data_IF_449402425428
#
_entry.id   IF_449402425428
#
_cell.length_a   1.000
_cell.length_b   1.000
_cell.length_c   1.000
_cell.angle_alpha   90.00
_cell.angle_beta   90.00
_cell.angle_gamma   90.00
#
_symmetry.space_group_name_H-M   'P 1'
#
loop_
_entity.id
_entity.type
_entity.pdbx_description
1 polymer ?
#
# COMPACT_ATOMS: atom_id res chain seq x y z
N UNK A 1 -5.15 -8.58 18.17
CA UNK A 1 -4.57 -8.88 16.96
C UNK A 1 -5.96 -9.22 16.12
N UNK A 2 -5.78 -9.37 15.01
CA UNK A 2 -6.69 -9.64 14.12
C UNK A 2 -7.31 -11.24 14.22
N UNK A 3 -6.64 -11.86 14.74
CA UNK A 3 -7.29 -13.33 15.03
C UNK A 3 -8.26 -12.94 16.40
N UNK A 4 -7.73 -12.77 16.91
CA UNK A 4 -8.46 -12.21 18.30
C UNK A 4 -10.11 -12.14 17.48
N UNK A 5 -9.91 -10.80 16.91
CA UNK A 5 -11.18 -10.01 16.58
C UNK A 5 -12.02 -11.04 15.56
N UNK A 6 -11.26 -12.30 15.18
CA UNK A 6 -11.97 -13.28 14.34
C UNK A 6 -12.68 -14.33 15.30
N UNK A 7 -12.10 -14.63 16.24
CA UNK A 7 -12.63 -15.39 17.26
C UNK A 7 -13.66 -14.87 18.20
N UNK A 8 -13.68 -13.69 18.40
CA UNK A 8 -14.95 -12.59 18.93
C UNK A 8 -16.10 -12.94 17.99
N UNK A 9 -15.76 -12.60 16.56
CA UNK A 9 -17.07 -12.51 16.10
C UNK A 9 -17.56 -13.61 15.17
N UNK A 10 -17.25 -14.99 15.19
CA UNK A 10 -17.63 -16.08 15.46
C UNK A 10 -18.07 -16.48 16.45
N UNK A 11 -17.74 -16.11 17.77
CA UNK A 11 -18.44 -15.75 19.00
C UNK A 11 -19.63 -15.32 19.30
N UNK A 12 -19.68 -14.48 18.40
CA UNK A 12 -21.20 -13.37 18.18
C UNK A 12 -21.59 -14.05 17.10
N UNK A 13 -21.54 -14.33 16.37
CA UNK A 13 -22.33 -15.14 15.41
C UNK A 13 -23.02 -16.43 16.20
N UNK A 14 -22.11 -17.57 16.54
CA UNK A 14 -22.66 -18.71 17.64
C UNK A 14 -23.98 -18.20 18.58
N UNK A 15 -23.84 -16.71 19.63
CA UNK A 15 -24.49 -16.47 20.31
C UNK A 15 -25.87 -15.68 19.34
N UNK A 16 -25.55 -15.30 18.34
CA UNK A 16 -26.56 -14.92 17.70
C UNK A 16 -27.71 -15.67 17.36
N UNK A 17 -27.67 -17.02 16.95
CA UNK A 17 -27.77 -18.39 16.41
C UNK A 17 -28.48 -19.22 17.49
N UNK A 18 -27.92 -19.45 18.72
CA UNK A 18 -28.29 -19.80 19.81
C UNK A 18 -29.77 -18.74 20.36
N UNK A 19 -29.65 -17.45 20.46
CA UNK A 19 -30.30 -16.66 21.34
C UNK A 19 -31.26 -15.54 20.00
N UNK A 20 -31.82 -16.18 18.80
CA UNK A 20 -32.38 -15.78 18.00
C UNK A 20 -33.36 -14.04 18.00
N UNK A 21 -33.88 -14.24 19.41
CA UNK A 21 -34.30 -12.85 19.64
C UNK A 21 -33.97 -11.92 20.03
N UNK A 22 -32.40 -12.46 20.25
CA UNK A 22 -31.52 -11.62 20.75
C UNK A 22 -30.59 -10.69 19.37
N UNK A 23 -30.80 -11.87 18.24
CA UNK A 23 -29.82 -11.49 16.80
C UNK A 23 -29.53 -9.83 16.82
N UNK A 24 -30.83 -9.19 16.63
CA UNK A 24 -30.22 -8.03 16.11
C UNK A 24 -29.67 -6.81 16.89
N UNK A 25 -29.72 -7.36 18.46
CA UNK A 25 -28.61 -6.59 19.73
C UNK A 25 -27.48 -6.89 19.26
N UNK A 26 -27.48 -8.25 19.08
CA UNK A 26 -25.81 -8.93 19.36
C UNK A 26 -25.45 -8.50 17.93
N UNK A 27 -26.04 -8.10 16.78
CA UNK A 27 -25.64 -7.34 15.42
C UNK A 27 -25.25 -6.18 15.45
N UNK A 28 -25.71 -5.59 16.32
CA UNK A 28 -25.43 -4.15 16.70
C UNK A 28 -24.25 -3.91 17.23
N UNK A 29 -24.15 -4.64 18.10
CA UNK A 29 -22.87 -4.95 19.34
C UNK A 29 -21.59 -5.13 18.27
N UNK A 30 -22.04 -6.40 17.30
CA UNK A 30 -21.00 -6.83 16.43
C UNK A 30 -20.31 -5.74 15.57
N UNK A 31 -21.25 -4.92 15.17
CA UNK A 31 -21.31 -3.99 14.01
C UNK A 31 -20.09 -2.74 14.77
N UNK A 32 -20.50 -2.55 16.10
CA UNK A 32 -19.56 -1.44 16.56
C UNK A 32 -18.12 -2.26 16.97
N UNK A 33 -17.91 -3.27 17.62
CA UNK A 33 -16.94 -4.08 17.65
C UNK A 33 -15.92 -4.12 16.61
N UNK A 34 -16.70 -4.01 14.81
CA UNK A 34 -15.83 -3.91 14.06
C UNK A 34 -15.50 -2.55 13.57
N UNK A 35 -16.12 -1.60 14.20
CA UNK A 35 -15.94 -0.18 14.44
C UNK A 35 -15.15 0.42 14.92
N UNK A 36 -14.92 -0.19 16.05
CA UNK A 36 -13.67 0.38 17.09
C UNK A 36 -12.30 -0.09 16.60
N UNK A 37 -12.29 -1.89 15.86
CA UNK A 37 -11.46 -2.11 15.66
C UNK A 37 -10.67 -1.27 14.78
N UNK A 38 -11.64 -0.50 13.63
CA UNK A 38 -11.32 -0.28 12.68
C UNK A 38 -10.54 1.32 12.85
N UNK A 39 -11.37 2.04 13.64
CA UNK A 39 -10.95 3.20 14.52
C UNK A 39 -9.24 3.03 15.04
N UNK A 40 -9.30 2.23 15.93
CA UNK A 40 -8.19 2.20 16.37
C UNK A 40 -7.07 1.70 15.52
N UNK A 41 -7.43 0.73 14.97
CA UNK A 41 -6.41 0.66 13.66
C UNK A 41 -5.89 1.86 13.06
N UNK A 42 -6.59 2.61 12.47
CA UNK A 42 -6.10 3.82 12.47
C UNK A 42 -5.63 4.84 12.99
N UNK A 43 -6.21 4.88 13.94
CA UNK A 43 -5.48 5.80 15.08
C UNK A 43 -3.70 5.09 15.59
N UNK A 44 -3.50 4.20 15.72
CA UNK A 44 -1.99 3.86 15.95
C UNK A 44 -1.47 3.63 14.83
N UNK A 45 -1.92 3.70 13.46
CA UNK A 45 -0.84 3.70 12.45
C UNK A 45 -0.87 4.58 11.59
N UNK A 46 -1.93 5.44 11.20
CA UNK A 46 -2.52 6.43 10.41
C UNK A 46 -2.49 8.19 11.42
N UNK A 47 -2.72 7.05 12.49
CA UNK A 47 -2.90 8.62 13.00
C UNK A 47 -1.75 8.93 14.39
N UNK A 48 -0.67 7.70 14.21
CA UNK A 48 0.57 8.00 14.87
C UNK A 48 0.39 7.62 16.31
N UNK A 49 -0.66 6.73 16.53
CA UNK A 49 -0.87 6.64 18.23
C UNK A 49 0.20 5.29 18.73
N UNK A 50 0.76 4.66 17.52
CA UNK A 50 1.64 3.49 18.01
C UNK A 50 3.12 4.69 18.40
N UNK A 51 3.32 5.50 17.67
CA UNK A 51 4.66 6.36 18.60
C UNK A 51 4.87 6.28 19.68
N UNK A 52 3.57 6.98 20.04
CA UNK A 52 3.28 7.36 21.65
C UNK A 52 2.47 6.63 22.45
N UNK A 53 1.87 5.24 21.76
CA UNK A 53 1.57 5.05 23.25
C UNK A 53 2.56 2.92 23.02
N UNK A 54 3.19 3.20 22.34
CA UNK A 54 3.90 1.78 22.10
C UNK A 54 5.66 1.95 21.84
N UNK A 55 5.91 3.49 22.07
CA UNK A 55 7.58 3.66 21.42
C UNK A 55 7.90 3.78 20.66
N UNK A 56 7.35 3.34 19.52
CA UNK A 56 7.65 3.09 18.19
C UNK A 56 8.55 4.62 17.74
N UNK A 57 9.66 4.20 16.75
CA UNK A 57 10.34 5.58 16.67
C UNK A 57 9.49 6.02 14.87
N UNK A 58 9.52 4.75 14.17
CA UNK A 58 8.42 5.62 13.09
C UNK A 58 7.51 4.37 12.74
N UNK A 59 6.38 4.51 11.87
CA UNK A 59 5.93 3.85 11.47
C UNK A 59 6.08 2.85 9.96
N UNK A 60 6.70 1.83 9.61
CA UNK A 60 7.49 0.95 9.00
C UNK A 60 6.69 0.77 7.61
N UNK A 61 6.83 0.83 6.42
CA UNK A 61 6.33 0.15 5.39
C UNK A 61 5.69 -1.20 5.93
N UNK A 62 6.17 -2.34 6.06
CA UNK A 62 6.13 -3.19 6.77
C UNK A 62 4.25 -3.04 7.71
N UNK A 63 4.64 -2.25 8.47
CA UNK A 63 3.12 -1.69 9.16
C UNK A 63 2.23 -1.71 9.37
N UNK A 64 2.49 -1.08 7.65
CA UNK A 64 1.41 -0.35 6.54
C UNK A 64 0.62 -1.63 5.76
N UNK A 65 1.58 -2.39 5.60
CA UNK A 65 0.70 -3.43 4.72
C UNK A 65 0.52 -4.40 5.56
N UNK A 66 0.70 -4.88 6.74
CA UNK A 66 0.15 -5.72 7.89
C UNK A 66 -1.10 -5.19 8.11
N UNK A 67 -1.01 -4.23 8.61
CA UNK A 67 -2.75 -3.56 8.90
C UNK A 67 -3.66 -3.45 7.66
N UNK A 68 -3.08 -2.70 6.36
CA UNK A 68 -3.72 -3.30 4.89
C UNK A 68 -4.60 -5.00 5.04
N UNK A 69 -3.82 -5.79 5.46
CA UNK A 69 -4.21 -6.94 5.06
C UNK A 69 -4.58 -7.84 6.57
N UNK A 70 -4.90 -6.97 7.48
CA UNK A 70 -5.35 -7.29 8.64
C UNK A 70 -6.96 -7.06 8.49
N UNK A 71 -6.89 -5.62 7.65
CA UNK A 71 -8.31 -5.01 7.36
C UNK A 71 -9.01 -5.49 6.20
N UNK A 72 -8.25 -6.05 5.34
CA UNK A 72 -8.87 -7.02 3.79
C UNK A 72 -9.43 -8.46 4.43
N UNK A 73 -8.60 -9.24 5.59
CA UNK A 73 -9.36 -10.03 6.09
C UNK A 73 -10.33 -10.09 6.90
N UNK A 74 -10.76 -8.83 7.49
CA UNK A 74 -12.17 -8.64 7.83
C UNK A 74 -12.95 -7.73 7.15
N UNK A 75 -12.65 -7.14 5.82
CA UNK A 75 -13.47 -6.67 4.52
C UNK A 75 -14.06 -8.21 3.95
N UNK A 76 -13.06 -8.80 4.16
CA UNK A 76 -13.67 -10.52 3.04
C UNK A 76 -14.67 -11.31 4.12
N UNK A 77 -14.96 -11.06 5.22
CA UNK A 77 -15.70 -11.73 6.34
C UNK A 77 -16.71 -10.81 6.27
N UNK A 78 -17.20 -9.90 6.11
CA UNK A 78 -18.45 -9.02 6.55
C UNK A 78 -19.83 -9.37 5.89
N UNK A 79 -19.26 -9.77 4.31
CA UNK A 79 -20.38 -10.65 3.58
C UNK A 79 -20.82 -11.96 3.89
N UNK A 80 -20.38 -12.46 4.61
CA UNK A 80 -20.64 -13.80 5.51
C UNK A 80 -21.35 -13.71 6.79
N UNK A 81 -21.06 -12.56 7.59
CA UNK A 81 -21.89 -12.18 8.89
C UNK A 81 -23.03 -11.93 8.35
N UNK A 82 -23.21 -10.62 6.99
CA UNK A 82 -24.23 -10.30 7.02
C UNK A 82 -25.39 -11.90 6.69
N UNK A 83 -25.14 -12.24 5.50
CA UNK A 83 -26.06 -13.65 5.47
C UNK A 83 -25.84 -14.32 6.41
N UNK A 84 -25.29 -14.36 7.72
CA UNK A 84 -25.96 -15.08 8.56
C UNK A 84 -27.11 -14.48 9.81
N UNK A 85 -26.64 -13.24 10.17
CA UNK A 85 -27.62 -12.25 10.90
C UNK A 85 -29.28 -12.23 9.70
N UNK A 86 -28.93 -12.13 8.46
CA UNK A 86 -30.17 -12.02 7.43
C UNK A 86 -30.89 -13.24 7.69
N UNK A 87 -30.41 -14.59 8.44
CA UNK A 87 -31.25 -15.88 8.46
C UNK A 87 -31.82 -15.56 9.43
N UNK A 88 -31.79 -14.73 10.48
CA UNK A 88 -31.96 -14.91 12.21
C UNK A 88 -32.77 -13.62 12.90
N UNK A 89 -32.73 -12.56 11.55
CA UNK A 89 -33.54 -11.48 11.96
C UNK A 89 -34.04 -10.86 10.68
N UNK A 90 -34.84 -9.96 10.51
CA UNK A 90 -35.85 -9.15 9.62
C UNK A 90 -35.08 -7.37 9.31
N UNK A 91 -34.29 -7.59 10.87
CA UNK A 91 -33.06 -5.94 10.95
C UNK A 91 -32.24 -6.03 9.94
N UNK A 92 -32.49 -5.20 9.13
CA UNK A 92 -31.51 -4.91 8.03
C UNK A 92 -30.11 -4.90 8.37
N UNK A 93 -29.36 -4.46 9.53
CA UNK A 93 -28.48 -4.28 10.20
C UNK A 93 -27.52 -3.80 9.45
N UNK A 94 -27.90 -2.25 8.69
CA UNK A 94 -27.22 -1.44 7.64
C UNK A 94 -26.11 -0.94 8.21
N UNK A 95 -25.25 -1.05 9.46
CA UNK A 95 -24.58 -0.56 10.34
C UNK A 95 -23.11 -1.75 9.35
N UNK A 96 -23.21 -2.88 9.38
CA UNK A 96 -22.22 -4.04 8.07
C UNK A 96 -21.96 -3.06 7.14
N UNK A 97 -22.80 -2.52 6.40
CA UNK A 97 -22.54 -1.64 4.94
C UNK A 97 -21.44 -0.51 5.18
N UNK A 98 -22.14 0.58 6.33
CA UNK A 98 -21.11 1.38 7.02
C UNK A 98 -19.75 1.02 7.41
N UNK A 99 -19.57 -0.09 8.00
CA UNK A 99 -18.51 -0.81 8.20
C UNK A 99 -17.85 -1.29 7.25
N UNK A 100 -18.27 -1.87 6.23
CA UNK A 100 -17.78 -2.34 5.00
C UNK A 100 -17.01 -0.95 4.25
N UNK A 101 -17.43 -0.08 4.05
CA UNK A 101 -16.98 1.02 3.31
C UNK A 101 -16.13 1.77 3.85
N UNK A 102 -16.12 2.24 5.46
CA UNK A 102 -15.30 2.78 6.57
C UNK A 102 -13.80 1.88 6.46
N UNK A 103 -14.03 0.48 6.69
CA UNK A 103 -12.51 -0.19 6.19
C UNK A 103 -12.10 -0.23 4.77
N UNK A 104 -13.03 -0.38 3.80
CA UNK A 104 -12.25 -0.10 2.32
C UNK A 104 -11.61 1.23 2.09
N UNK A 105 -12.10 2.28 2.46
CA UNK A 105 -11.60 3.33 3.06
C UNK A 105 -10.51 3.44 3.34
N UNK A 106 -10.00 3.02 4.64
CA UNK A 106 -8.99 3.31 5.28
C UNK A 106 -7.94 1.96 4.83
N UNK A 107 -8.23 1.00 4.29
CA UNK A 107 -7.48 0.05 2.79
C UNK A 107 -6.63 1.08 2.38
N UNK A 108 -7.56 1.87 1.85
CA UNK A 108 -6.87 2.69 0.15
C UNK A 108 -6.08 3.95 0.81
N UNK A 109 -6.38 4.13 2.19
CA UNK A 109 -5.56 5.86 2.89
C UNK A 109 -4.11 5.17 3.05
N UNK A 110 -4.35 3.80 3.27
CA UNK A 110 -2.47 2.65 3.73
C UNK A 110 -2.10 2.26 2.23
N UNK A 111 -2.41 2.08 1.30
CA UNK A 111 -2.20 2.22 0.23
C UNK A 111 -1.76 3.77 -0.50
N UNK A 112 -2.55 4.53 -0.21
CA UNK A 112 -2.11 6.15 -0.73
C UNK A 112 -0.79 6.42 0.49
N UNK A 113 -0.54 5.96 2.14
CA UNK A 113 0.53 6.39 2.51
C UNK A 113 2.11 5.56 2.08
N UNK A 114 2.00 4.67 1.87
CA UNK A 114 3.28 3.80 0.80
C UNK A 114 3.01 4.61 0.01
N UNK A 115 2.52 4.80 -1.17
CA UNK A 115 2.71 5.68 -2.47
C UNK A 115 3.47 6.65 -2.16
N UNK A 116 2.78 7.41 -1.19
CA UNK A 116 3.38 8.64 -0.76
C UNK A 116 4.73 9.20 -0.39
N UNK A 117 4.88 7.94 0.66
CA UNK A 117 6.66 8.26 1.38
C UNK A 117 7.59 7.48 0.26
N UNK A 118 7.16 6.50 -0.27
CA UNK A 118 8.03 6.42 -1.92
C UNK A 118 8.36 7.30 -2.66
N UNK A 119 7.09 8.26 -3.03
CA UNK A 119 7.38 9.36 -3.68
C UNK A 119 8.34 10.16 -3.36
N UNK A 120 7.85 10.69 -2.18
CA UNK A 120 9.19 11.72 -1.59
C UNK A 120 10.58 11.16 -1.40
N UNK A 121 10.49 9.80 -0.97
CA UNK A 121 11.73 9.12 -0.96
C UNK A 121 12.27 9.14 -2.46
N UNK A 122 11.74 9.00 -3.69
CA UNK A 122 12.28 8.37 -4.76
C UNK A 122 12.87 10.23 -5.57
N UNK A 123 11.50 11.06 -5.52
CA UNK A 123 11.78 12.69 -5.65
C UNK A 123 13.17 13.06 -4.80
N UNK A 124 13.33 13.24 -3.96
CA UNK A 124 14.04 13.51 -3.37
C UNK A 124 15.84 13.19 -3.75
N UNK A 125 15.79 11.95 -4.40
CA UNK A 125 17.11 11.74 -5.23
C UNK A 125 17.27 11.91 -6.35
N UNK A 126 15.85 12.41 -7.11
CA UNK A 126 15.85 12.56 -8.34
C UNK A 126 16.45 14.26 -8.15
N UNK A 127 15.46 14.78 -7.63
CA UNK A 127 15.82 16.46 -7.68
C UNK A 127 17.39 16.58 -7.05
N UNK A 128 18.29 16.02 -6.30
CA UNK A 128 19.43 16.28 -5.99
C UNK A 128 20.61 15.41 -7.03
N UNK A 129 19.95 14.93 -8.09
CA UNK A 129 21.01 14.27 -9.11
C UNK A 129 21.50 14.83 -10.05
N UNK A 130 22.59 14.47 -10.48
CA UNK A 130 23.29 15.31 -11.57
C UNK A 130 24.07 14.32 -12.68
N UNK A 131 23.95 14.69 -14.24
CA UNK A 131 24.54 13.81 -15.02
C UNK A 131 25.43 13.88 -15.30
N UNK A 132 26.10 13.66 -14.09
CA UNK A 132 27.73 13.01 -14.56
C UNK A 132 28.45 11.96 -14.18
N UNK A 133 29.40 11.06 -14.27
CA UNK A 133 30.27 9.78 -13.42
C UNK A 133 30.32 10.03 -12.25
N UNK A 134 30.49 8.57 -11.30
CA UNK A 134 29.98 7.54 -11.57
C UNK A 134 28.99 6.98 -11.73
N UNK A 135 28.38 6.19 -12.92
CA UNK A 135 27.06 5.67 -13.12
C UNK A 135 27.84 4.17 -12.40
N UNK A 136 26.32 3.32 -11.79
CA UNK A 136 25.65 4.44 -11.03
C UNK A 136 25.79 5.20 -10.51
N UNK A 137 24.82 6.31 -9.83
CA UNK A 137 25.15 7.12 -9.03
C UNK A 137 24.56 7.06 -7.78
N UNK A 138 25.00 8.07 -6.93
CA UNK A 138 24.33 7.64 -5.50
C UNK A 138 22.92 7.67 -5.33
N UNK A 139 22.94 8.61 -6.35
CA UNK A 139 21.14 9.19 -5.79
C UNK A 139 20.58 7.61 -6.67
N UNK A 140 20.57 7.08 -7.78
CA UNK A 140 20.15 5.86 -8.18
C UNK A 140 20.67 4.63 -7.27
N UNK A 141 21.53 4.53 -7.12
CA UNK A 141 22.00 3.57 -6.07
C UNK A 141 20.55 3.40 -4.93
N UNK A 142 20.66 4.49 -4.46
CA UNK A 142 19.41 4.89 -3.11
C UNK A 142 17.85 4.68 -3.61
N UNK A 143 17.99 4.96 -4.57
CA UNK A 143 16.54 4.42 -5.26
C UNK A 143 16.04 3.02 -5.50
N UNK A 144 17.03 2.13 -6.03
CA UNK A 144 17.36 1.02 -6.01
C UNK A 144 17.33 0.00 -4.54
N UNK A 145 17.97 0.77 -3.62
CA UNK A 145 17.91 0.58 -2.13
C UNK A 145 16.22 0.71 -1.28
N UNK A 146 15.72 1.80 -1.90
CA UNK A 146 14.43 2.28 -1.41
C UNK A 146 13.80 1.45 -1.83
N UNK A 147 13.27 1.07 -3.79
CA UNK A 147 12.56 0.13 -4.19
C UNK A 147 13.21 -1.71 -3.26
N UNK A 148 14.21 -1.68 -2.92
CA UNK A 148 14.11 -3.04 -2.76
C UNK A 148 13.75 -3.62 -1.68
N UNK A 149 14.12 -2.27 -0.54
CA UNK A 149 13.31 -2.39 1.07
C UNK A 149 12.05 -2.45 1.37
N UNK A 150 11.23 -1.89 0.26
CA UNK A 150 9.52 -1.55 0.31
C UNK A 150 9.17 -3.42 -0.38
N UNK A 151 9.93 -3.40 -1.47
CA UNK A 151 9.78 -5.11 -1.90
C UNK A 151 9.94 -5.89 -0.85
N UNK A 152 11.04 -6.39 -0.02
CA UNK A 152 11.18 -7.02 1.35
C UNK A 152 9.57 -6.93 2.45
N UNK A 153 9.53 -5.77 2.34
CA UNK A 153 8.30 -5.25 3.50
C UNK A 153 6.93 -5.66 2.86
N UNK A 154 6.44 -5.30 1.67
CA UNK A 154 5.20 -5.48 1.29
C UNK A 154 4.76 -7.25 0.61
N UNK A 155 5.98 -7.43 -0.01
CA UNK A 155 5.95 -8.99 -1.15
C UNK A 155 5.42 -10.18 -0.01
N UNK A 156 5.92 -10.22 1.14
CA UNK A 156 5.95 -11.40 1.98
C UNK A 156 4.11 -10.95 2.73
N UNK A 157 3.59 -10.23 2.38
CA UNK A 157 2.17 -9.68 3.26
C UNK A 157 1.33 -9.84 2.00
N UNK A 158 1.36 -8.43 1.09
CA UNK A 158 0.37 -7.74 0.13
C UNK A 158 0.24 -9.70 -0.72
N UNK A 159 -1.03 -9.38 -1.48
CA UNK A 159 -1.40 -10.49 -2.94
C UNK A 159 -0.05 -9.76 -4.19
N UNK A 160 0.70 -10.66 -4.47
CA UNK A 160 1.50 -10.12 -5.77
C UNK A 160 0.82 -8.65 -7.03
N UNK A 161 -0.88 -9.06 -6.80
CA UNK A 161 -1.48 -8.22 -7.75
C UNK A 161 -1.74 -6.79 -7.38
N UNK A 162 -1.88 -7.16 -5.51
CA UNK A 162 -2.07 -5.61 -5.12
C UNK A 162 -0.37 -5.20 -5.09
N UNK A 163 1.01 -5.85 -4.93
CA UNK A 163 2.20 -5.29 -4.84
C UNK A 163 2.74 -4.45 -6.54
N UNK A 164 2.01 -5.37 -7.50
CA UNK A 164 2.28 -4.89 -8.70
C UNK A 164 1.78 -3.46 -9.14
N UNK A 165 0.37 -3.39 -8.63
CA UNK A 165 -0.48 -1.78 -8.38
C UNK A 165 0.58 -1.07 -8.10
N UNK A 166 1.21 -1.36 -7.10
CA UNK A 166 1.98 -0.53 -5.96
C UNK A 166 3.22 0.22 -7.03
N UNK A 167 3.91 -0.73 -7.43
CA UNK A 167 4.81 -0.72 -7.87
C UNK A 167 4.89 -0.03 -9.42
N UNK A 168 3.52 -0.69 -10.33
CA UNK A 168 2.87 0.21 -11.41
C UNK A 168 3.13 2.05 -11.17
N UNK A 169 2.22 2.44 -10.19
CA UNK A 169 2.24 3.63 -10.08
C UNK A 169 3.28 4.44 -9.46
N UNK A 170 4.58 3.54 -8.82
CA UNK A 170 5.86 4.47 -8.34
C UNK A 170 6.43 4.28 -9.56
N UNK A 171 6.37 3.61 -10.48
CA UNK A 171 6.99 3.56 -11.64
C UNK A 171 6.45 4.90 -12.53
N UNK A 172 5.27 4.94 -12.83
CA UNK A 172 4.81 6.33 -13.60
C UNK A 172 5.15 7.56 -12.80
N UNK A 173 5.47 7.24 -11.63
CA UNK A 173 5.46 9.10 -10.70
C UNK A 173 7.37 9.22 -11.10
N UNK A 174 8.06 7.87 -10.52
CA UNK A 174 9.27 8.31 -11.46
C UNK A 174 9.56 8.63 -12.70
N UNK A 175 8.99 7.93 -13.42
CA UNK A 175 9.30 8.36 -14.77
C UNK A 175 8.72 10.31 -14.97
N UNK A 176 7.77 10.19 -14.17
CA UNK A 176 7.07 12.03 -14.26
C UNK A 176 8.55 12.81 -13.66
N UNK A 177 8.92 11.70 -12.27
CA UNK A 177 9.79 13.03 -11.38
C UNK A 177 11.43 13.08 -12.62
N UNK A 178 11.59 12.22 -12.94
CA UNK A 178 12.96 12.02 -13.77
C UNK A 178 12.87 12.96 -14.91
N UNK A 179 11.69 13.11 -16.11
CA UNK A 179 11.26 13.77 -16.94
C UNK A 179 11.26 15.55 -16.67
N UNK A 180 10.96 16.14 -15.24
CA UNK A 180 10.80 16.99 -14.65
C UNK A 180 12.39 17.35 -14.88
N UNK A 181 13.30 16.66 -14.29
CA UNK A 181 14.42 16.77 -13.96
C UNK A 181 15.37 17.29 -15.02
N UNK A 182 15.34 15.95 -16.08
CA UNK A 182 16.04 15.96 -17.21
C UNK A 182 15.32 17.81 -17.91
N UNK A 183 14.46 18.11 -18.12
CA UNK A 183 13.99 19.31 -18.69
C UNK A 183 14.53 20.40 -18.09
N UNK A 184 14.79 20.81 -16.43
CA UNK A 184 15.57 21.16 -15.52
C UNK A 184 17.13 21.03 -16.01
N UNK A 185 17.87 20.36 -15.86
CA UNK A 185 19.27 20.73 -16.71
C UNK A 185 19.03 20.35 -18.11
N UNK A 186 17.54 21.11 -18.87
CA UNK A 186 18.11 21.05 -20.08
C UNK A 186 18.94 19.63 -20.91
N UNK A 187 18.98 18.83 -20.54
CA UNK A 187 19.24 17.23 -21.10
C UNK A 187 18.36 16.69 -22.21
N UNK A 188 18.86 16.78 -23.53
CA UNK A 188 17.77 16.81 -25.00
C UNK A 188 18.03 14.70 -25.53
N UNK A 189 17.59 13.90 -25.72
CA UNK A 189 17.62 12.54 -26.56
C UNK A 189 18.32 13.26 -27.95
N UNK A 190 19.42 13.26 -27.63
CA UNK A 190 20.53 13.69 -28.84
C UNK A 190 21.70 12.99 -28.94
N UNK A 191 21.89 11.74 -27.87
CA UNK A 191 22.78 10.49 -28.53
C UNK A 191 23.89 11.59 -28.14
N UNK A 192 24.13 12.69 -27.56
CA UNK A 192 25.10 13.04 -26.44
C UNK A 192 25.86 12.24 -25.35
N UNK A 193 26.75 12.79 -25.03
CA UNK A 193 27.53 12.09 -23.39
C UNK A 193 26.33 11.94 -22.31
N UNK A 194 25.52 13.45 -22.06
CA UNK A 194 24.81 13.44 -20.96
C UNK A 194 23.50 12.74 -21.13
N UNK A 195 23.36 12.40 -22.82
CA UNK A 195 22.18 11.66 -22.61
C UNK A 195 22.76 9.53 -22.37
N UNK A 196 23.60 9.52 -22.93
CA UNK A 196 24.12 8.41 -22.52
C UNK A 196 24.47 7.51 -20.65
N UNK A 197 24.69 9.13 -20.37
CA UNK A 197 24.51 8.80 -18.74
C UNK A 197 23.20 8.75 -18.31
N UNK A 198 22.23 8.96 -19.06
CA UNK A 198 21.14 8.80 -18.52
C UNK A 198 20.54 8.01 -18.98
N UNK A 199 20.68 7.09 -20.35
CA UNK A 199 20.04 5.89 -20.47
C UNK A 199 20.57 4.64 -19.45
N UNK A 200 21.77 5.08 -18.97
CA UNK A 200 22.45 3.97 -18.53
C UNK A 200 22.20 4.05 -16.85
N UNK A 201 21.95 4.79 -16.42
CA UNK A 201 21.17 5.36 -15.20
C UNK A 201 20.07 4.84 -15.08
N UNK A 202 19.04 4.85 -16.20
CA UNK A 202 17.74 4.24 -16.58
C UNK A 202 17.35 2.67 -16.53
N UNK A 203 18.82 1.98 -17.48
CA UNK A 203 19.23 0.80 -17.10
C UNK A 203 19.24 0.20 -15.97
N UNK A 204 20.40 0.58 -15.15
CA UNK A 204 20.31 0.36 -13.87
C UNK A 204 19.15 -0.08 -13.17
N UNK A 205 18.06 1.70 -13.36
CA UNK A 205 16.95 1.34 -12.40
C UNK A 205 16.05 0.33 -13.10
N UNK A 206 15.57 -0.12 -14.06
CA UNK A 206 14.79 -0.61 -15.09
C UNK A 206 15.33 -2.35 -14.59
N UNK A 207 17.10 -2.61 -14.48
CA UNK A 207 17.30 -3.96 -13.84
C UNK A 207 16.98 -4.04 -12.69
N UNK A 208 17.02 -3.31 -11.45
CA UNK A 208 16.44 -3.35 -10.63
C UNK A 208 15.04 -3.49 -10.56
N UNK A 209 14.03 -2.75 -10.94
CA UNK A 209 12.74 -3.38 -11.10
C UNK A 209 12.43 -4.74 -11.18
N UNK A 210 13.49 -5.38 -12.44
CA UNK A 210 12.74 -6.36 -13.24
C UNK A 210 13.45 -7.29 -12.30
N UNK A 211 14.86 -7.34 -11.15
CA UNK A 211 15.00 -8.83 -10.51
C UNK A 211 13.53 -8.33 -9.41
N UNK A 212 13.35 -7.22 -8.84
CA UNK A 212 12.14 -7.69 -7.74
C UNK A 212 10.90 -8.27 -8.16
N UNK A 213 10.64 -8.44 -9.85
CA UNK A 213 9.37 -9.16 -10.38
C UNK A 213 7.89 -8.66 -9.77
N UNK A 214 8.19 -7.43 -9.58
CA UNK A 214 7.10 -6.39 -9.30
C UNK A 214 6.20 -5.87 -10.51
N UNK A 215 6.82 -6.05 -11.51
CA UNK A 215 6.35 -5.08 -12.84
C UNK A 215 6.45 -6.40 -13.85
N UNK A 216 5.45 -6.09 -14.93
CA UNK A 216 5.50 -7.23 -15.95
C UNK A 216 6.24 -6.03 -16.78
N UNK A 217 6.77 -7.06 -17.48
CA UNK A 217 7.78 -6.80 -18.76
C UNK A 217 7.45 -6.07 -20.03
N UNK A 218 6.11 -5.50 -20.11
CA UNK A 218 5.71 -4.40 -20.96
C UNK A 218 6.25 -2.91 -20.41
N UNK A 219 6.63 -2.73 -19.13
CA UNK A 219 6.84 -1.65 -18.26
C UNK A 219 8.34 -1.68 -18.21
N UNK A 220 9.00 -2.23 -18.43
CA UNK A 220 10.20 -2.60 -18.22
C UNK A 220 11.43 -2.58 -19.79
N UNK A 221 10.71 -2.21 -20.74
CA UNK A 221 11.50 -2.65 -22.28
C UNK A 221 11.72 -0.93 -22.00
N UNK A 222 13.10 -0.62 -22.89
CA UNK A 222 13.47 0.89 -23.40
C UNK A 222 12.35 0.95 -23.90
N UNK A 223 11.59 0.76 -24.90
CA UNK A 223 10.59 1.76 -25.42
C UNK A 223 9.31 1.93 -24.32
N UNK A 224 9.52 1.33 -23.65
CA UNK A 224 8.57 1.55 -22.03
C UNK A 224 9.20 3.05 -22.05
N UNK A 225 10.41 3.55 -21.34
CA UNK A 225 10.58 4.63 -21.00
C UNK A 225 11.12 6.12 -21.89
N UNK A 226 10.55 5.73 -23.78
CA UNK A 226 10.64 6.82 -24.03
C UNK A 226 9.98 8.01 -23.69
N UNK A 227 8.99 7.82 -23.27
CA UNK A 227 8.41 9.04 -22.62
C UNK A 227 9.04 10.00 -21.66
N UNK A 228 10.17 9.72 -21.19
CA UNK A 228 11.37 10.24 -20.12
C UNK A 228 11.53 11.55 -20.43
N UNK A 229 11.99 11.48 -21.96
CA UNK A 229 12.45 12.67 -23.00
C UNK A 229 11.20 13.59 -23.27
#
# INVERSE_FOLDING_TARGET
TVLMLLRLVSEYCVCAYELQLLAPVIGRNLTELLRTFNSRSYQLVLGAGALRTAGLKTITSTNLALTSRSLQLVLWMIPNIRVHFRSLTSDPLSGFDSVEKDIGHHIQQLENKVLSIMGTLLSDQVSEWDAKPPVPSKAFRNISRHLTKLHEAVSCVLPETQVRIIYETIHQNFKVKIKEQLIRMNIQNNGGPQHGLVTTEIIFYLETMKNLKALSDKHLSDKAMEDIW
#
